data_IF_956813514886
#
_entry.id   IF_956813514886
#
_cell.length_a   1.000
_cell.length_b   1.000
_cell.length_c   1.000
_cell.angle_alpha   90.00
_cell.angle_beta   90.00
_cell.angle_gamma   90.00
#
_symmetry.space_group_name_H-M   'P 1'
#
loop_
_entity.id
_entity.type
_entity.pdbx_description
1 polymer ?
#
# COMPACT_ATOMS: atom_id res chain seq x y z
N UNK A 1 11.40 5.70 16.50
CA UNK A 1 10.98 3.99 16.06
C UNK A 1 11.29 2.82 15.14
N UNK A 2 11.83 1.89 15.83
CA UNK A 2 12.20 1.09 14.60
C UNK A 2 11.96 0.50 13.55
N UNK A 3 12.29 0.51 12.67
CA UNK A 3 11.74 0.48 10.90
C UNK A 3 11.57 -1.33 11.24
N UNK A 4 10.71 -1.96 11.30
CA UNK A 4 10.18 -3.25 10.72
C UNK A 4 10.60 -3.70 9.46
N UNK A 5 11.58 -3.54 8.88
CA UNK A 5 11.95 -4.44 7.41
C UNK A 5 11.53 -5.88 7.35
N UNK A 6 10.50 -6.28 6.55
CA UNK A 6 9.84 -7.45 6.10
C UNK A 6 9.35 -8.27 7.56
N UNK A 7 8.93 -7.74 8.32
CA UNK A 7 8.32 -8.43 9.81
C UNK A 7 7.27 -8.99 8.95
N UNK A 8 6.83 -10.48 8.89
CA UNK A 8 5.81 -10.88 9.01
C UNK A 8 4.85 -11.25 9.96
N UNK A 9 3.75 -10.41 9.60
CA UNK A 9 2.58 -10.33 10.53
C UNK A 9 1.46 -11.65 10.45
N UNK A 10 1.02 -12.04 9.28
CA UNK A 10 0.42 -13.59 9.47
C UNK A 10 1.07 -14.11 8.00
N UNK A 11 0.89 -15.74 8.23
CA UNK A 11 1.39 -16.70 6.88
C UNK A 11 0.45 -17.54 7.05
N UNK A 12 0.08 -18.54 6.05
CA UNK A 12 -0.23 -19.95 5.89
C UNK A 12 -0.73 -20.23 4.66
N UNK A 13 -2.16 -21.19 4.64
CA UNK A 13 -2.32 -21.32 3.28
C UNK A 13 -4.31 -20.53 3.15
N UNK A 14 -4.01 -20.28 2.02
CA UNK A 14 -5.55 -20.11 1.43
C UNK A 14 -5.96 -21.08 0.00
N UNK A 15 -7.19 -21.08 0.20
CA UNK A 15 -7.65 -21.60 -1.08
C UNK A 15 -8.09 -20.39 -2.08
N UNK A 16 -8.11 -20.56 -3.08
CA UNK A 16 -8.00 -19.46 -4.03
C UNK A 16 -9.27 -19.94 -5.10
N UNK A 17 -10.76 -19.56 -4.78
CA UNK A 17 -11.72 -19.08 -5.70
C UNK A 17 -11.41 -19.77 -6.84
N UNK A 18 -10.57 -19.67 -7.92
CA UNK A 18 -10.23 -20.06 -8.89
C UNK A 18 -9.99 -21.45 -9.57
N UNK A 19 -9.27 -22.03 -8.40
CA UNK A 19 -8.99 -23.07 -8.82
C UNK A 19 -9.49 -24.47 -7.30
N UNK A 20 -9.73 -23.76 -6.07
CA UNK A 20 -9.69 -24.52 -4.72
C UNK A 20 -8.96 -24.84 -4.62
N UNK A 21 -7.48 -25.17 -4.77
CA UNK A 21 -6.30 -25.16 -4.18
C UNK A 21 -5.59 -24.20 -3.32
N UNK A 22 -5.23 -24.75 -1.91
CA UNK A 22 -4.66 -24.31 -1.03
C UNK A 22 -2.82 -24.08 -1.55
N UNK A 23 -2.73 -22.23 -1.60
CA UNK A 23 -1.70 -21.88 -2.31
C UNK A 23 -1.17 -21.11 -0.51
N UNK A 24 0.11 -21.32 -0.46
CA UNK A 24 1.02 -20.35 0.59
C UNK A 24 0.76 -18.93 0.28
N UNK A 25 0.42 -18.17 1.32
CA UNK A 25 0.14 -17.14 1.59
C UNK A 25 0.82 -16.26 2.79
N UNK A 26 1.58 -15.00 2.10
CA UNK A 26 2.28 -14.07 3.42
C UNK A 26 2.00 -12.68 3.48
N UNK A 27 1.80 -12.15 4.62
CA UNK A 27 1.07 -11.25 4.83
C UNK A 27 2.50 -10.29 5.89
N UNK A 28 3.10 -9.52 4.68
CA UNK A 28 4.28 -8.97 5.66
C UNK A 28 4.03 -6.89 5.19
N UNK A 29 5.15 -6.25 6.25
CA UNK A 29 5.70 -5.16 5.82
C UNK A 29 6.31 -5.14 4.55
N UNK A 30 6.85 -4.07 3.79
CA UNK A 30 6.91 -3.81 2.47
C UNK A 30 8.29 -2.69 2.79
N UNK A 31 9.03 -2.81 2.31
CA UNK A 31 10.21 -2.67 2.24
C UNK A 31 10.39 -1.83 0.20
N UNK A 32 11.79 -0.77 0.44
CA UNK A 32 12.41 -0.40 -1.33
C UNK A 32 12.58 -1.65 -2.22
N UNK A 33 12.51 -2.42 -1.79
CA UNK A 33 12.75 -3.73 -2.68
C UNK A 33 11.72 -4.47 -3.38
N UNK A 34 10.28 -4.28 -2.38
CA UNK A 34 8.93 -4.43 -3.08
C UNK A 34 8.77 -3.25 -3.72
N UNK A 35 9.35 -1.97 -4.14
CA UNK A 35 8.23 -1.32 -5.12
C UNK A 35 8.41 -1.94 -6.12
N UNK A 36 8.83 -2.90 -7.52
CA UNK A 36 8.47 -3.74 -8.55
C UNK A 36 7.04 -3.81 -8.27
N UNK A 37 6.94 -4.73 -7.39
CA UNK A 37 6.00 -5.43 -6.92
C UNK A 37 4.27 -4.83 -6.92
N UNK A 38 4.85 -3.25 -6.07
CA UNK A 38 3.53 -2.72 -5.68
C UNK A 38 3.44 -2.06 -7.22
N UNK A 39 4.34 -1.29 -8.20
CA UNK A 39 4.15 -0.67 -9.41
C UNK A 39 3.43 -1.61 -10.43
N UNK A 40 4.18 -3.03 -10.58
CA UNK A 40 3.33 -4.17 -10.81
C UNK A 40 1.60 -4.12 -10.74
N UNK A 41 1.26 -4.65 -9.46
CA UNK A 41 0.13 -4.49 -9.30
C UNK A 41 -0.63 -3.70 -9.24
N UNK A 42 -0.78 -2.09 -9.59
CA UNK A 42 -0.87 -0.90 -9.79
C UNK A 42 -1.11 -1.00 -11.47
N UNK A 43 0.02 -1.53 -11.89
CA UNK A 43 -0.25 -1.23 -13.36
C UNK A 43 -1.26 -2.26 -13.90
N UNK A 44 -1.45 -3.42 -13.50
CA UNK A 44 -2.38 -4.54 -13.79
C UNK A 44 -3.81 -4.00 -13.22
N UNK A 45 -3.81 -3.43 -11.76
CA UNK A 45 -5.24 -3.30 -11.90
C UNK A 45 -5.75 -1.66 -12.68
N UNK A 46 -5.13 -1.07 -12.65
CA UNK A 46 -5.30 0.45 -13.82
C UNK A 46 -5.75 -0.16 -15.34
N UNK A 47 -4.37 -1.21 -15.40
CA UNK A 47 -4.93 -1.60 -17.42
C UNK A 47 -6.52 -2.44 -17.17
N UNK A 48 -6.95 -3.15 -16.48
CA UNK A 48 -8.24 -3.74 -16.22
C UNK A 48 -9.60 -2.45 -15.63
N UNK A 49 -9.42 -1.64 -15.33
CA UNK A 49 -10.09 -0.84 -14.90
C UNK A 49 -10.99 0.09 -16.32
N UNK A 50 -12.47 0.25 -16.27
CA UNK A 50 -13.48 0.74 -17.74
C UNK A 50 -12.79 2.21 -17.17
N UNK A 51 -13.21 2.77 -16.12
CA UNK A 51 -12.65 3.95 -16.01
C UNK A 51 -11.78 4.84 -14.85
N UNK A 52 -10.66 4.08 -16.13
CA UNK A 52 -9.01 4.72 -15.89
C UNK A 52 -8.61 6.20 -14.80
N UNK A 53 -9.48 7.27 -15.70
CA UNK A 53 -9.42 8.75 -15.60
C UNK A 53 -9.97 8.61 -14.44
N UNK A 54 -10.62 7.79 -13.80
CA UNK A 54 -10.59 8.49 -12.16
C UNK A 54 -9.54 8.08 -10.99
N UNK A 55 -9.12 7.23 -11.50
CA UNK A 55 -7.91 6.48 -10.46
C UNK A 55 -6.69 7.62 -10.91
N UNK A 56 -6.31 7.71 -9.58
CA UNK A 56 -5.07 8.63 -9.36
C UNK A 56 -3.61 7.52 -9.11
N UNK A 57 -2.80 7.19 -10.04
CA UNK A 57 -2.17 6.05 -9.81
C UNK A 57 -1.22 6.79 -8.91
N UNK A 58 -0.58 6.28 -7.67
CA UNK A 58 0.71 6.61 -7.20
C UNK A 58 2.10 6.58 -7.95
N UNK A 59 2.93 7.67 -7.74
CA UNK A 59 3.78 7.16 -8.46
C UNK A 59 5.09 6.80 -8.83
N UNK A 60 6.23 6.06 -9.11
CA UNK A 60 7.03 5.34 -8.84
C UNK A 60 8.29 6.31 -7.38
N UNK A 61 8.40 7.41 -7.61
CA UNK A 61 8.83 8.44 -6.87
C UNK A 61 8.47 8.43 -5.23
N UNK A 62 6.70 8.76 -5.06
CA UNK A 62 6.27 8.47 -4.23
C UNK A 62 5.49 6.67 -3.40
N UNK A 63 6.11 6.07 -3.80
CA UNK A 63 5.90 5.01 -3.28
C UNK A 63 7.57 4.93 -2.65
N UNK A 64 8.25 4.95 -3.54
CA UNK A 64 9.50 5.00 -2.80
C UNK A 64 9.83 5.60 -1.57
N UNK A 65 9.65 6.89 -1.72
CA UNK A 65 9.46 7.91 -0.94
C UNK A 65 8.91 7.16 0.43
N UNK A 66 7.60 6.49 0.54
CA UNK A 66 6.79 5.46 1.42
C UNK A 66 7.93 4.44 2.44
N UNK A 67 8.48 3.49 1.03
CA UNK A 67 8.83 2.42 1.29
C UNK A 67 10.15 2.54 1.91
N UNK A 68 10.63 3.89 1.90
CA UNK A 68 12.23 4.41 2.91
C UNK A 68 12.05 4.82 3.96
N UNK A 69 10.51 4.35 4.58
CA UNK A 69 10.46 4.83 6.04
C UNK A 69 9.71 6.24 6.23
N UNK A 70 9.43 6.46 4.81
CA UNK A 70 8.50 7.82 5.46
C UNK A 70 7.02 7.32 5.97
N UNK A 71 6.57 6.38 5.36
CA UNK A 71 5.22 5.65 5.72
C UNK A 71 5.16 3.97 6.19
N UNK A 72 4.25 3.25 6.72
CA UNK A 72 4.32 1.88 6.80
C UNK A 72 3.13 1.22 5.65
N UNK A 73 3.93 0.45 4.93
CA UNK A 73 3.04 -0.47 4.04
C UNK A 73 3.13 -2.08 4.35
N UNK A 74 2.07 -2.10 3.82
CA UNK A 74 1.60 -3.97 3.95
C UNK A 74 1.55 -4.53 2.88
N UNK A 75 1.84 -5.73 2.42
CA UNK A 75 1.36 -6.63 1.31
C UNK A 75 1.11 -8.07 1.22
N UNK A 76 -0.02 -8.53 1.22
CA UNK A 76 -0.24 -9.86 1.01
C UNK A 76 0.14 -10.59 -0.34
N UNK A 77 1.17 -11.78 -0.13
CA UNK A 77 1.71 -12.39 -1.09
C UNK A 77 1.66 -13.98 -1.59
N UNK A 78 0.81 -14.04 -2.34
CA UNK A 78 0.40 -15.95 -2.35
C UNK A 78 1.24 -16.58 -3.85
N UNK A 79 1.97 -16.84 -3.30
CA UNK A 79 2.78 -18.06 -4.26
C UNK A 79 3.65 -16.93 -4.79
N UNK A 80 4.24 -15.76 -3.62
CA UNK A 80 5.21 -15.03 -4.38
C UNK A 80 4.95 -13.63 -4.95
N UNK A 81 3.75 -13.87 -5.67
CA UNK A 81 3.28 -12.24 -6.07
C UNK A 81 2.92 -11.70 -5.25
N UNK A 82 2.55 -10.56 -5.49
CA UNK A 82 1.74 -9.42 -4.93
C UNK A 82 0.50 -9.33 -5.00
N UNK A 83 -0.95 -9.98 -4.25
CA UNK A 83 -2.10 -9.84 -5.04
C UNK A 83 -3.03 -8.71 -4.18
N UNK A 84 -1.78 -7.86 -2.43
CA UNK A 84 -2.88 -6.32 -2.62
C UNK A 84 -1.67 -5.45 -1.55
N UNK A 85 -1.76 -4.35 -1.36
CA UNK A 85 -0.95 -3.73 -1.17
C UNK A 85 -1.25 -2.46 -0.37
N UNK A 86 -1.20 -2.03 0.93
CA UNK A 86 -1.96 -1.22 1.85
C UNK A 86 -1.11 -0.65 2.55
N UNK A 87 -1.03 1.14 2.46
CA UNK A 87 -0.45 2.67 2.54
C UNK A 87 -0.89 3.20 3.66
N UNK A 88 0.01 3.29 4.62
CA UNK A 88 -0.29 4.58 5.45
C UNK A 88 0.94 5.74 5.39
N UNK A 89 0.61 6.74 5.15
CA UNK A 89 1.59 7.95 4.94
C UNK A 89 1.58 8.68 6.49
N UNK A 90 2.40 8.74 7.20
CA UNK A 90 2.24 9.60 9.05
C UNK A 90 2.64 10.55 8.76
N UNK A 91 3.48 11.48 7.59
CA UNK A 91 3.47 12.97 7.39
C UNK A 91 3.33 13.64 6.15
N UNK A 92 2.08 14.24 5.67
CA UNK A 92 2.07 14.03 4.33
C UNK A 92 1.96 16.22 4.34
N UNK A 93 2.79 17.06 3.50
CA UNK A 93 2.74 18.13 3.53
C UNK A 93 1.41 18.94 3.48
N UNK A 94 1.34 19.78 3.85
CA UNK A 94 0.03 20.91 4.55
C UNK A 94 -0.26 20.95 2.90
N UNK A 95 0.26 21.12 2.23
CA UNK A 95 -0.44 21.45 0.63
C UNK A 95 -1.26 19.97 -0.02
N UNK A 96 -0.34 19.11 0.26
CA UNK A 96 -1.12 17.36 0.03
C UNK A 96 -2.04 16.93 0.69
N UNK A 97 -1.88 17.54 2.40
CA UNK A 97 -2.81 16.91 3.17
C UNK A 97 -4.16 16.86 2.73
N UNK A 98 -5.11 16.28 2.76
CA UNK A 98 -6.08 15.88 2.09
C UNK A 98 -7.29 16.51 3.30
N UNK A 99 -6.83 16.16 4.36
CA UNK A 99 -7.37 16.82 5.65
C UNK A 99 -7.43 18.13 5.60
N UNK A 100 -6.60 19.13 5.36
CA UNK A 100 -6.66 20.21 5.34
C UNK A 100 -7.63 21.17 4.94
N UNK A 101 -8.08 20.07 3.54
CA UNK A 101 -9.84 20.40 2.46
C UNK A 101 -10.43 20.36 3.40
N UNK A 102 -10.37 19.80 4.83
CA UNK A 102 -11.98 19.57 5.55
C UNK A 102 -11.79 20.42 6.58
N UNK A 103 -10.74 21.51 6.41
CA UNK A 103 -10.68 22.31 7.64
C UNK A 103 -10.41 21.86 9.23
N UNK A 104 -9.80 20.98 9.33
CA UNK A 104 -8.49 20.38 10.21
C UNK A 104 -7.50 20.89 10.56
N UNK A 105 -7.64 21.92 11.90
CA UNK A 105 -6.44 22.58 12.54
C UNK A 105 -5.30 21.84 12.46
N UNK A 106 -4.00 22.69 12.74
CA UNK A 106 -3.01 21.55 12.78
C UNK A 106 -2.95 20.03 13.93
N UNK A 107 -3.82 20.37 15.11
CA UNK A 107 -3.92 19.49 16.40
C UNK A 107 -4.50 18.36 15.87
N UNK A 108 -5.43 18.27 15.03
CA UNK A 108 -6.29 17.61 14.56
C UNK A 108 -5.51 16.89 13.41
N UNK A 109 -4.44 17.14 12.63
CA UNK A 109 -3.90 16.77 11.57
C UNK A 109 -3.13 16.22 11.78
N UNK A 110 -2.20 16.16 13.41
CA UNK A 110 -1.50 15.47 14.13
C UNK A 110 -1.83 14.49 14.48
N UNK A 111 -2.88 14.16 14.57
CA UNK A 111 -4.14 13.10 15.19
C UNK A 111 -4.68 12.05 14.24
N UNK A 112 -4.20 11.88 13.20
CA UNK A 112 -4.83 11.67 11.70
C UNK A 112 -3.85 11.21 10.95
N UNK A 113 -4.00 9.47 10.20
CA UNK A 113 -2.75 9.37 9.24
C UNK A 113 -3.75 8.71 8.04
N UNK A 114 -2.93 9.58 6.75
CA UNK A 114 -3.99 9.02 5.79
C UNK A 114 -3.34 7.84 5.27
N UNK A 115 -4.57 7.30 4.91
CA UNK A 115 -4.84 6.30 4.34
C UNK A 115 -4.66 6.39 2.71
N UNK A 116 -2.95 6.16 2.31
CA UNK A 116 -3.16 6.61 1.10
C UNK A 116 -3.41 5.62 -0.24
N UNK A 117 -3.32 4.65 -0.05
CA UNK A 117 -3.75 3.54 -0.67
C UNK A 117 -4.38 1.94 -0.66
N UNK A 118 -5.20 1.84 -1.03
CA UNK A 118 -5.57 0.15 -1.09
C UNK A 118 -5.29 -0.42 -1.79
N UNK A 119 -4.59 -1.34 -2.63
CA UNK A 119 -4.73 -2.15 -4.18
C UNK A 119 -4.87 -3.27 -3.64
N UNK A 120 -6.12 -4.21 -4.65
CA UNK A 120 -6.98 -5.06 -3.96
C UNK A 120 -7.46 -5.43 -5.61
#
# INVERSE_FOLDING_TARGET
MKICTREIIEQGQIALQSDLHKHPYVLRVLDKDDLLAVMQLQHSLVASMEQKELYVPISETEMLFLLEGNGEALGLFIENKMYAACSLLHKVDHENNMACELDFNQEEVARVAQLELSLV
#
